data_IF_092069575889
#
_entry.id   IF_092069575889
#
_cell.length_a   1.000
_cell.length_b   1.000
_cell.length_c   1.000
_cell.angle_alpha   90.00
_cell.angle_beta   90.00
_cell.angle_gamma   90.00
#
_symmetry.space_group_name_H-M   'P 1'
#
loop_
_entity.id
_entity.type
_entity.pdbx_description
1 polymer ?
#
# COMPACT_ATOMS: atom_id res chain seq x y z
N UNK A 1 -14.70 0.43 -4.82
CA UNK A 1 -13.64 0.48 -5.71
C UNK A 1 -13.34 1.32 -7.08
N UNK A 2 -12.17 2.03 -7.13
CA UNK A 2 -12.12 2.86 -8.27
C UNK A 2 -11.97 1.65 -9.55
N UNK A 3 -11.78 2.47 -10.54
CA UNK A 3 -11.14 1.42 -11.90
C UNK A 3 -10.17 1.33 -11.42
N UNK A 4 -9.71 0.20 -11.91
CA UNK A 4 -8.05 -0.86 -11.96
C UNK A 4 -8.02 -1.38 -13.22
N UNK A 5 -7.02 -1.28 -13.57
CA UNK A 5 -6.49 -2.62 -14.20
C UNK A 5 -5.50 -3.54 -13.97
N UNK A 6 -6.08 -4.56 -14.00
CA UNK A 6 -5.28 -6.25 -13.21
C UNK A 6 -4.56 -6.59 -14.40
N UNK A 7 -2.63 -6.74 -13.21
CA UNK A 7 -2.01 -7.12 -14.11
C UNK A 7 -1.31 -7.55 -12.61
N UNK A 8 -1.17 -9.03 -12.84
CA UNK A 8 -1.05 -10.04 -11.85
C UNK A 8 0.04 -10.05 -11.46
N UNK A 9 0.49 -9.92 -10.28
CA UNK A 9 2.14 -10.53 -9.44
C UNK A 9 2.22 -11.75 -10.32
N UNK A 10 3.65 -12.60 -10.40
CA UNK A 10 3.85 -14.21 -10.74
C UNK A 10 3.14 -14.27 -9.18
N UNK A 11 2.78 -15.75 -8.76
CA UNK A 11 2.53 -16.29 -8.03
C UNK A 11 3.72 -17.16 -7.34
N UNK A 12 5.07 -16.61 -7.34
CA UNK A 12 6.25 -16.74 -6.36
C UNK A 12 6.67 -15.71 -5.92
N UNK A 13 5.78 -14.75 -6.09
CA UNK A 13 6.48 -13.29 -5.21
C UNK A 13 5.21 -12.57 -3.85
N UNK A 14 3.98 -13.80 -3.74
CA UNK A 14 3.14 -13.53 -2.89
C UNK A 14 2.81 -14.90 -2.22
N UNK A 15 2.10 -14.64 -0.79
CA UNK A 15 1.40 -15.81 -0.24
C UNK A 15 0.02 -16.36 -0.43
N UNK A 16 -0.40 -17.05 -1.15
CA UNK A 16 -2.27 -17.47 -1.54
C UNK A 16 -2.52 -17.32 -0.16
N UNK A 17 -3.65 -17.00 0.16
CA UNK A 17 -4.31 -16.77 1.12
C UNK A 17 -5.41 -16.31 1.02
N UNK A 18 -6.16 -16.74 2.21
CA UNK A 18 -8.23 -16.36 2.47
C UNK A 18 -8.30 -14.99 3.46
N UNK A 19 -7.09 -14.22 3.69
CA UNK A 19 -7.74 -13.21 4.55
C UNK A 19 -9.39 -12.83 4.81
N UNK A 20 -9.70 -13.11 5.90
CA UNK A 20 -11.07 -11.93 6.33
C UNK A 20 -10.71 -10.61 6.42
N UNK A 21 -11.91 -9.66 6.89
CA UNK A 21 -11.96 -8.38 6.93
C UNK A 21 -11.31 -7.77 8.25
N UNK A 22 -11.28 -8.68 9.06
CA UNK A 22 -10.84 -8.50 10.37
C UNK A 22 -8.93 -8.80 10.47
N UNK A 23 -8.86 -9.53 9.39
CA UNK A 23 -6.92 -10.02 9.14
C UNK A 23 -6.25 -8.69 8.56
N UNK A 24 -7.26 -7.69 8.36
CA UNK A 24 -6.75 -6.61 7.54
C UNK A 24 -7.03 -4.95 8.47
N UNK A 25 -5.93 -5.36 9.09
CA UNK A 25 -6.18 -3.60 10.10
C UNK A 25 -5.42 -2.33 9.30
N UNK A 26 -4.46 -2.52 8.62
CA UNK A 26 -3.02 -1.70 7.90
C UNK A 26 -3.43 -1.40 6.25
N UNK A 27 -3.39 0.04 6.28
CA UNK A 27 -2.80 0.28 4.54
C UNK A 27 -1.88 1.05 4.92
N UNK A 28 -0.54 0.50 3.64
CA UNK A 28 0.50 1.01 3.87
C UNK A 28 1.35 1.19 2.43
N UNK A 29 1.66 2.84 2.78
CA UNK A 29 2.29 3.41 1.68
C UNK A 29 3.63 3.68 0.88
N UNK A 30 3.31 3.07 -0.10
CA UNK A 30 5.09 2.89 -0.54
C UNK A 30 5.39 3.83 -1.47
N UNK A 31 6.48 4.07 -1.84
CA UNK A 31 7.28 5.05 -3.25
C UNK A 31 7.86 3.87 -3.80
N UNK A 32 8.09 3.87 -5.33
CA UNK A 32 8.57 2.96 -5.46
C UNK A 32 9.86 3.12 -6.09
N UNK A 33 10.69 4.45 -6.11
CA UNK A 33 11.58 4.64 -6.88
C UNK A 33 11.90 4.52 -8.23
N UNK A 34 11.04 4.81 -9.20
CA UNK A 34 10.59 3.93 -10.43
C UNK A 34 9.35 4.27 -10.75
N UNK A 35 9.04 4.10 -11.90
CA UNK A 35 7.66 4.65 -12.52
C UNK A 35 6.92 3.18 -12.37
N UNK A 36 5.27 3.40 -11.60
CA UNK A 36 4.15 2.58 -11.74
C UNK A 36 4.33 0.86 -12.78
N UNK A 37 4.79 1.04 -14.21
CA UNK A 37 4.75 0.25 -14.96
C UNK A 37 5.97 -0.76 -14.44
N UNK A 38 7.18 -0.02 -14.10
CA UNK A 38 8.67 -0.88 -14.05
C UNK A 38 7.82 -1.53 -12.50
N UNK A 39 7.83 -0.96 -11.43
CA UNK A 39 7.28 -1.82 -10.48
C UNK A 39 6.40 -2.93 -11.10
N UNK A 40 5.43 -2.40 -11.44
CA UNK A 40 3.94 -3.69 -11.96
C UNK A 40 4.69 -4.75 -12.71
N UNK A 41 5.90 -4.54 -13.53
CA UNK A 41 6.75 -5.40 -14.44
C UNK A 41 7.52 -6.59 -13.56
N UNK A 42 8.48 -5.87 -12.53
CA UNK A 42 9.10 -6.16 -11.49
C UNK A 42 8.45 -7.59 -10.75
N UNK A 43 6.58 -6.94 -10.68
CA UNK A 43 6.15 -7.96 -9.99
C UNK A 43 6.04 -9.53 -10.48
N UNK A 44 6.23 -9.29 -11.68
CA UNK A 44 5.55 -10.56 -13.02
C UNK A 44 6.72 -11.30 -12.55
N UNK A 45 8.40 -10.96 -12.58
CA UNK A 45 9.22 -11.70 -12.57
C UNK A 45 9.49 -13.03 -11.25
N UNK A 46 9.48 -13.97 -11.55
CA UNK A 46 8.99 -14.94 -10.63
C UNK A 46 10.50 -15.14 -9.49
N UNK A 47 11.63 -14.52 -9.83
CA UNK A 47 13.06 -14.18 -9.05
C UNK A 47 12.76 -12.59 -8.44
N UNK A 48 11.61 -11.88 -8.39
CA UNK A 48 11.89 -10.86 -7.58
C UNK A 48 11.78 -10.72 -6.13
N UNK A 49 10.52 -12.37 -5.48
CA UNK A 49 10.64 -11.73 -4.16
C UNK A 49 9.72 -11.19 -3.51
N UNK A 50 8.98 -9.96 -4.32
CA UNK A 50 8.66 -8.76 -3.32
C UNK A 50 7.31 -8.51 -4.37
N UNK A 51 6.18 -8.41 -4.04
CA UNK A 51 4.78 -7.73 -4.46
C UNK A 51 4.09 -6.32 -3.80
N UNK A 52 3.19 -5.79 -3.95
CA UNK A 52 2.50 -4.67 -3.53
C UNK A 52 1.06 -5.31 -4.18
N UNK A 53 0.05 -4.84 -3.24
CA UNK A 53 -1.38 -4.89 -4.10
C UNK A 53 -1.84 -4.21 -4.81
N UNK A 54 -1.67 -3.25 -4.71
CA UNK A 54 -1.93 -1.48 -6.14
C UNK A 54 -1.41 -1.11 -6.22
N UNK A 55 -0.18 -0.68 -7.74
CA UNK A 55 0.50 0.65 -8.01
C UNK A 55 -0.64 1.66 -8.80
N UNK A 56 -0.46 2.95 -8.25
CA UNK A 56 -0.70 4.33 -8.94
C UNK A 56 0.68 4.50 -9.55
N UNK A 57 0.55 5.25 -11.21
CA UNK A 57 1.00 6.26 -11.51
C UNK A 57 0.82 7.40 -11.69
N UNK A 58 1.76 8.02 -11.76
CA UNK A 58 1.86 9.73 -11.62
C UNK A 58 0.25 10.73 -11.78
N UNK A 59 0.24 9.88 -12.94
CA UNK A 59 -1.20 10.32 -14.08
C UNK A 59 -2.28 9.78 -13.34
N UNK A 60 -2.40 8.90 -12.04
CA UNK A 60 -3.70 8.41 -11.51
C UNK A 60 -3.73 7.42 -12.18
N UNK A 61 -3.64 6.86 -12.95
CA UNK A 61 -3.90 4.94 -12.97
C UNK A 61 -3.05 4.22 -12.65
N UNK A 62 -3.95 3.20 -12.16
CA UNK A 62 -4.13 2.53 -11.32
C UNK A 62 -3.73 0.57 -11.83
N UNK A 63 -3.00 0.19 -11.06
CA UNK A 63 -2.98 -1.21 -11.25
C UNK A 63 -3.46 -1.97 -9.99
N UNK A 64 -3.91 -3.19 -10.03
CA UNK A 64 -3.53 -4.24 -9.47
C UNK A 64 -2.49 -5.35 -9.25
N UNK A 65 -1.70 -5.56 -8.97
CA UNK A 65 -1.25 -6.83 -9.23
C UNK A 65 -1.62 -8.20 -8.18
N UNK A 66 -2.57 -8.05 -7.05
CA UNK A 66 -2.95 -8.87 -5.63
C UNK A 66 -4.32 -9.04 -5.89
N UNK A 67 -5.28 -9.57 -5.29
CA UNK A 67 -5.72 -9.28 -4.77
C UNK A 67 -5.59 -9.37 -3.25
N UNK A 68 -6.57 -8.19 -2.29
CA UNK A 68 -6.37 -8.17 -1.01
C UNK A 68 -6.37 -9.43 0.07
N UNK A 69 -7.21 -10.32 -0.38
CA UNK A 69 -7.34 -11.86 0.61
C UNK A 69 -5.92 -12.94 0.57
N UNK A 70 -5.13 -11.74 -0.67
CA UNK A 70 -3.94 -12.28 -0.59
C UNK A 70 -2.50 -11.59 0.31
N UNK A 71 -1.46 -12.50 0.71
CA UNK A 71 -0.36 -11.47 1.58
C UNK A 71 0.65 -11.14 0.16
N UNK A 72 0.51 -9.85 0.38
CA UNK A 72 1.36 -9.68 -0.69
C UNK A 72 2.85 -9.02 0.32
N UNK A 73 4.37 -9.25 -0.54
CA UNK A 73 5.55 -9.17 0.32
C UNK A 73 6.07 -7.66 -0.20
N UNK A 74 5.57 -7.13 0.65
CA UNK A 74 5.95 -5.36 0.05
C UNK A 74 6.89 -5.02 1.52
N UNK A 75 6.65 -5.19 3.07
CA UNK A 75 6.96 -4.51 4.20
C UNK A 75 7.94 -5.06 4.52
N UNK A 76 8.18 -5.97 4.22
CA UNK A 76 9.52 -6.27 5.25
C UNK A 76 9.28 -7.20 6.24
N UNK A 77 8.42 -7.00 6.74
CA UNK A 77 7.90 -7.46 8.00
C UNK A 77 6.76 -9.04 7.79
N UNK A 78 6.91 -9.57 8.21
CA UNK A 78 5.51 -10.50 7.92
C UNK A 78 4.60 -10.34 8.69
N UNK A 79 4.49 -9.94 9.79
CA UNK A 79 2.87 -9.39 10.89
C UNK A 79 1.94 -8.42 10.03
N UNK A 80 3.10 -7.44 9.50
CA UNK A 80 2.31 -6.28 8.53
C UNK A 80 2.37 -6.43 6.78
N UNK A 81 2.88 -7.62 6.54
CA UNK A 81 2.55 -8.36 5.15
C UNK A 81 1.32 -8.87 5.80
N UNK A 82 0.73 -9.88 6.41
CA UNK A 82 -0.48 -10.62 6.85
C UNK A 82 -1.52 -9.34 7.53
N UNK A 83 -0.99 -8.66 8.02
CA UNK A 83 -2.03 -7.40 8.31
C UNK A 83 -2.27 -6.45 7.71
N UNK A 84 -2.14 -6.43 6.05
CA UNK A 84 -2.09 -4.79 5.20
C UNK A 84 -2.24 -4.88 3.86
N UNK A 85 -2.77 -3.87 3.50
CA UNK A 85 -2.51 -4.07 1.83
C UNK A 85 -1.52 -2.62 1.61
N UNK A 86 -0.77 -3.38 0.59
CA UNK A 86 0.37 -2.08 0.19
C UNK A 86 0.00 -1.45 -1.06
N UNK A 87 0.30 -0.46 -1.17
CA UNK A 87 0.04 0.58 -2.19
C UNK A 87 1.68 1.55 -2.40
N UNK A 88 1.69 0.62 -3.77
CA UNK A 88 2.79 1.78 -4.58
C UNK A 88 2.59 3.03 -5.27
N UNK A 89 3.48 4.11 -5.08
CA UNK A 89 3.19 5.38 -5.99
C UNK A 89 4.45 5.06 -6.87
N UNK A 90 4.18 5.48 -7.93
CA UNK A 90 5.30 5.73 -9.14
C UNK A 90 5.73 6.98 -9.36
N UNK A 91 7.00 7.19 -8.64
CA UNK A 91 8.25 8.45 -8.45
C UNK A 91 9.07 8.10 -7.51
N UNK A 92 9.54 9.19 -6.94
CA UNK A 92 11.03 9.06 -6.12
C UNK A 92 10.35 9.57 -4.83
N UNK A 93 10.94 9.20 -3.38
CA UNK A 93 10.60 10.17 -1.88
C UNK A 93 11.55 11.27 -2.51
N UNK A 94 12.61 11.76 -3.29
CA UNK A 94 13.07 13.10 -3.43
C UNK A 94 12.46 13.73 -4.07
N UNK A 95 11.76 13.57 -4.73
CA UNK A 95 10.82 13.87 -6.05
C UNK A 95 9.29 14.48 -5.20
N UNK A 96 8.58 14.71 -6.44
CA UNK A 96 7.30 15.63 -5.40
C UNK A 96 5.89 14.62 -6.05
N UNK A 97 4.91 14.20 -5.48
CA UNK A 97 3.82 13.43 -5.74
C UNK A 97 2.79 14.68 -6.71
N UNK A 98 2.06 14.02 -7.60
CA UNK A 98 1.24 14.29 -8.39
C UNK A 98 -0.18 14.31 -8.23
N UNK A 99 -1.38 15.15 -8.23
CA UNK A 99 -2.84 15.66 -7.45
C UNK A 99 -3.44 14.55 -7.99
N UNK A 100 -3.48 14.01 -9.36
CA UNK A 100 -3.74 12.61 -9.73
C UNK A 100 -3.51 11.26 -9.02
N UNK A 101 -2.39 11.34 -8.78
CA UNK A 101 -1.69 10.17 -7.78
C UNK A 101 -2.31 10.02 -6.46
N UNK A 102 -2.71 11.53 -6.06
CA UNK A 102 -2.46 11.41 -4.47
C UNK A 102 -4.30 10.99 -4.66
N UNK A 103 -5.28 11.55 -5.30
CA UNK A 103 -6.55 11.51 -5.88
C UNK A 103 -6.37 10.04 -6.00
N UNK A 104 -6.11 9.37 -6.47
CA UNK A 104 -6.42 7.97 -7.08
C UNK A 104 -6.21 7.09 -5.68
N UNK A 105 -4.94 7.46 -4.96
CA UNK A 105 -4.60 6.68 -3.90
C UNK A 105 -5.52 6.64 -2.59
N UNK A 106 -6.22 8.16 -2.60
CA UNK A 106 -6.43 8.48 -1.39
C UNK A 106 -8.41 7.94 -1.82
N UNK A 107 -9.06 7.80 -3.02
CA UNK A 107 -10.03 6.80 -3.17
C UNK A 107 -10.49 5.92 -2.89
N UNK A 108 -9.02 5.19 -3.50
CA UNK A 108 -8.72 3.47 -3.19
C UNK A 108 -8.98 3.53 -1.53
N UNK A 109 -7.95 4.04 -0.85
CA UNK A 109 -7.80 3.85 0.32
C UNK A 109 -8.98 4.21 1.03
N UNK A 110 -9.50 5.35 0.82
CA UNK A 110 -11.26 5.13 1.66
C UNK A 110 -12.09 3.92 1.39
N UNK A 111 -12.11 3.68 0.15
CA UNK A 111 -13.03 2.55 -0.13
C UNK A 111 -12.11 0.78 0.53
N UNK A 112 -11.10 0.96 0.51
CA UNK A 112 -10.33 -0.29 1.71
C UNK A 112 -10.95 0.03 2.94
N UNK A 113 -10.16 1.07 3.56
CA UNK A 113 -10.84 1.58 4.93
C UNK A 113 -12.43 1.17 5.05
N UNK A 114 -13.13 1.13 3.94
CA UNK A 114 -14.70 0.77 4.20
C UNK A 114 -14.87 -0.80 4.18
N UNK A 115 -14.24 -1.40 3.54
CA UNK A 115 -14.62 -2.34 3.27
C UNK A 115 -13.91 -3.76 4.54
N UNK A 116 -12.60 -3.06 4.78
CA UNK A 116 -11.83 -3.95 5.61
C UNK A 116 -12.11 -2.58 7.27
N UNK A 117 -12.67 -2.13 7.43
CA UNK A 117 -13.32 -1.22 8.64
C UNK A 117 -11.85 -0.79 9.58
N UNK A 118 -10.91 -0.02 8.15
CA UNK A 118 -9.75 0.46 8.92
C UNK A 118 -10.30 1.99 9.03
N UNK A 119 -9.43 2.34 10.27
CA UNK A 119 -9.69 3.66 10.46
C UNK A 119 -9.19 4.71 9.63
N UNK A 120 -9.87 5.55 8.63
CA UNK A 120 -9.29 6.18 8.01
C UNK A 120 -8.69 7.62 8.43
N UNK A 121 -7.63 7.58 8.91
CA UNK A 121 -6.32 8.40 9.81
C UNK A 121 -5.06 7.86 9.69
N UNK A 122 -4.22 8.35 9.71
CA UNK A 122 -2.44 8.08 9.90
C UNK A 122 -2.55 7.97 11.05
N UNK A 123 -1.78 6.70 11.57
CA UNK A 123 -1.43 6.04 12.77
C UNK A 123 -0.72 6.59 13.41
N UNK A 124 -0.30 7.25 14.24
CA UNK A 124 0.34 8.06 15.15
C UNK A 124 1.30 7.03 16.16
N UNK A 125 0.62 5.94 16.10
CA UNK A 125 1.53 4.79 17.15
C UNK A 125 1.51 3.55 16.34
N UNK A 126 2.02 2.40 16.56
CA UNK A 126 2.51 1.28 15.32
C UNK A 126 3.22 0.34 16.30
N UNK A 127 2.33 -0.65 16.42
CA UNK A 127 2.62 -1.54 17.38
C UNK A 127 4.11 -2.79 16.60
N UNK A 128 4.86 -3.53 17.47
CA UNK A 128 5.99 -3.92 17.15
C UNK A 128 5.21 -5.21 16.00
N UNK A 129 4.24 -5.78 16.43
CA UNK A 129 3.27 -6.98 15.82
C UNK A 129 2.43 -6.51 15.50
N UNK A 130 1.86 -6.47 14.63
CA UNK A 130 0.58 -5.99 13.74
C UNK A 130 -0.33 -6.93 14.40
N UNK A 131 -0.43 -7.94 14.40
CA UNK A 131 -1.43 -8.84 15.35
C UNK A 131 -1.89 -8.32 16.74
N UNK A 132 -1.66 -6.85 17.34
CA UNK A 132 -2.13 -6.63 18.49
C UNK A 132 -3.01 -5.60 17.38
N UNK A 133 -4.48 -5.96 17.51
CA UNK A 133 -5.84 -5.60 16.78
C UNK A 133 -6.60 -4.22 17.52
N UNK A 134 -5.74 -3.44 18.19
CA UNK A 134 -6.50 -2.74 19.31
C UNK A 134 -6.18 -1.62 18.25
N UNK A 135 -5.20 -1.41 17.63
CA UNK A 135 -4.89 -0.32 16.29
C UNK A 135 -5.18 -0.85 14.71
N UNK A 136 -5.00 0.53 13.87
CA UNK A 136 -5.08 0.23 12.94
C UNK A 136 -5.24 1.66 12.10
N UNK A 137 -4.98 1.50 10.85
CA UNK A 137 -5.08 2.91 10.01
C UNK A 137 -4.15 2.56 9.05
N UNK A 138 -3.38 4.10 8.77
CA UNK A 138 -2.57 4.33 7.30
C UNK A 138 -1.28 4.49 8.00
N UNK A 139 -0.07 4.10 7.17
CA UNK A 139 0.95 4.05 8.09
C UNK A 139 2.11 4.49 6.33
N UNK A 140 3.12 5.05 6.39
CA UNK A 140 4.16 4.76 5.54
C UNK A 140 4.75 3.48 5.31
N UNK A 141 5.85 2.95 5.05
CA UNK A 141 6.47 1.80 4.56
C UNK A 141 7.97 2.04 5.79
N UNK A 142 8.43 3.48 5.93
CA UNK A 142 9.23 4.07 6.66
C UNK A 142 8.76 3.75 8.43
N UNK A 143 7.52 3.65 8.83
CA UNK A 143 6.87 3.59 10.15
C UNK A 143 6.72 1.95 10.38
N UNK A 144 7.19 1.09 9.30
CA UNK A 144 6.41 0.02 9.38
C UNK A 144 7.94 -1.17 10.78
N UNK A 145 7.72 -1.96 11.73
CA UNK A 145 8.83 -1.60 12.42
C UNK A 145 9.61 -2.76 11.93
N UNK A 146 11.10 -2.59 12.27
CA UNK A 146 12.45 -2.58 11.84
C UNK A 146 12.40 -2.50 10.12
N UNK A 147 11.77 -1.75 9.34
CA UNK A 147 12.17 -0.92 8.21
C UNK A 147 13.38 -0.38 7.88
N UNK A 148 14.28 -0.67 7.07
CA UNK A 148 15.61 -0.06 6.62
C UNK A 148 14.57 0.91 5.30
N UNK A 149 13.38 0.76 4.55
CA UNK A 149 13.13 1.70 3.94
C UNK A 149 12.89 3.38 4.85
N UNK A 150 12.87 4.12 3.60
CA UNK A 150 12.23 5.83 4.07
C UNK A 150 11.10 5.83 3.48
N UNK A 151 10.57 5.57 2.26
CA UNK A 151 8.93 6.11 1.90
C UNK A 151 8.12 5.74 2.30
N UNK A 152 7.04 6.85 2.30
CA UNK A 152 6.99 7.53 1.17
C UNK A 152 7.97 8.72 1.75
N UNK A 153 8.39 9.04 2.45
CA UNK A 153 9.70 10.42 2.77
C UNK A 153 8.71 11.53 2.49
N UNK A 154 9.85 12.53 3.37
CA UNK A 154 9.21 13.41 4.32
C UNK A 154 8.38 14.25 2.37
N UNK A 155 8.72 14.22 1.50
CA UNK A 155 7.85 14.68 0.34
C UNK A 155 6.36 14.10 0.09
N UNK A 156 5.71 13.52 1.30
CA UNK A 156 4.81 12.85 0.78
C UNK A 156 4.07 13.87 1.90
N UNK A 157 3.05 14.17 1.45
CA UNK A 157 2.20 15.05 2.18
C UNK A 157 1.16 14.41 2.82
N UNK A 158 1.43 14.47 4.15
CA UNK A 158 0.41 13.05 4.62
C UNK A 158 -0.91 14.16 5.07
N UNK A 159 -1.12 15.48 5.00
CA UNK A 159 -2.38 15.73 5.79
C UNK A 159 -2.94 16.28 4.44
N UNK A 160 -2.71 16.69 3.32
CA UNK A 160 -3.78 17.02 2.32
C UNK A 160 -3.99 15.19 1.77
N UNK A 161 -3.07 14.01 2.18
CA UNK A 161 -3.59 13.08 1.71
C UNK A 161 -4.76 12.34 2.73
N UNK A 162 -4.93 12.50 3.83
CA UNK A 162 -5.71 12.01 4.89
C UNK A 162 -6.86 12.62 4.96
N UNK A 163 -7.25 14.16 4.10
CA UNK A 163 -8.00 15.05 4.31
C UNK A 163 -8.78 14.48 2.82
N UNK A 164 -8.21 14.07 1.52
CA UNK A 164 -8.23 13.47 0.82
C UNK A 164 -9.35 12.15 0.82
N UNK A 165 -8.80 11.41 1.57
CA UNK A 165 -9.21 10.34 1.87
C UNK A 165 -10.15 10.21 2.35
N UNK A 166 -10.73 11.59 3.42
CA UNK A 166 -11.83 11.31 4.52
C UNK A 166 -12.66 12.16 3.61
N UNK A 167 -12.27 12.55 2.39
CA UNK A 167 -13.67 13.62 1.68
C UNK A 167 -14.21 12.46 0.55
N UNK A 168 -13.78 11.07 0.56
CA UNK A 168 -14.57 10.03 -0.20
C UNK A 168 -14.95 8.92 0.86
#
# INVERSE_FOLDING_TARGET
MPAVDWVPADSSNYTSANRGASDINWIIIHTVQGSASSAVNWFQDPDADVSAHFTTAEDGYLYQSLSEINIGWHAGNWSYNEASVGIEHGGYVSGTYEDAQYRKSADLVAYLCEQYDIPKQRATWVPTDAADNTTGGIIGHDQVPGSSHTDPGDNWDWDYFIDLVNSY
#
